data_IF_426937809824
#
_entry.id   IF_426937809824
#
_cell.length_a   1.000
_cell.length_b   1.000
_cell.length_c   1.000
_cell.angle_alpha   90.00
_cell.angle_beta   90.00
_cell.angle_gamma   90.00
#
_symmetry.space_group_name_H-M   'P 1'
#
loop_
_entity.id
_entity.type
_entity.pdbx_description
1 polymer ?
#
# COMPACT_ATOMS: atom_id res chain seq x y z
N UNK A 1 1.08 -5.53 9.82
CA UNK A 1 1.07 -4.94 8.83
C UNK A 1 0.29 -3.66 8.40
N UNK A 2 -0.35 -2.37 9.23
CA UNK A 2 -1.08 -1.21 9.13
C UNK A 2 -0.22 -0.75 9.78
N UNK A 3 0.08 1.06 9.24
CA UNK A 3 0.23 1.84 10.41
C UNK A 3 -1.57 1.57 11.26
N UNK A 4 -0.63 3.22 12.05
CA UNK A 4 -1.98 3.74 13.03
C UNK A 4 -3.09 4.91 12.44
N UNK A 5 -3.87 5.25 12.06
CA UNK A 5 -4.58 6.28 11.84
C UNK A 5 -4.32 7.68 13.30
N UNK A 6 -3.95 8.61 13.29
CA UNK A 6 -3.81 9.45 13.83
C UNK A 6 -3.64 10.46 13.06
N UNK A 7 -3.01 11.38 14.03
CA UNK A 7 -2.66 12.96 13.55
C UNK A 7 -1.16 12.56 12.05
N UNK A 8 -0.40 11.75 12.87
CA UNK A 8 0.69 12.07 12.37
C UNK A 8 0.50 10.83 10.78
N UNK A 9 -0.74 10.29 10.63
CA UNK A 9 -0.91 9.50 9.54
C UNK A 9 -0.42 10.53 8.34
N UNK A 10 0.83 9.47 7.24
CA UNK A 10 0.69 10.45 6.05
C UNK A 10 -0.36 10.12 5.15
N UNK A 11 -0.74 11.25 4.16
CA UNK A 11 -1.28 11.42 2.85
C UNK A 11 -0.34 12.13 1.87
N UNK A 12 -1.08 11.58 0.66
CA UNK A 12 -0.43 12.79 -0.55
C UNK A 12 -0.49 14.35 -0.28
N UNK A 13 0.44 14.95 -0.70
CA UNK A 13 0.46 16.53 -0.16
C UNK A 13 -0.55 16.88 -0.74
N UNK A 14 -0.92 16.99 -1.35
CA UNK A 14 -2.31 17.99 -2.09
C UNK A 14 -3.75 17.76 -1.19
N UNK A 15 -3.56 16.88 -0.23
CA UNK A 15 -4.73 16.00 0.65
C UNK A 15 -4.38 16.55 2.06
N UNK A 16 -4.61 17.72 1.87
CA UNK A 16 -4.52 18.55 3.02
C UNK A 16 -5.33 18.68 4.74
N UNK A 17 -6.08 17.91 4.94
CA UNK A 17 -7.16 17.80 5.48
C UNK A 17 -6.66 16.43 6.49
N UNK A 18 -6.23 15.67 5.96
CA UNK A 18 -5.58 14.73 6.94
C UNK A 18 -6.85 13.52 7.75
N UNK A 19 -6.29 13.05 8.27
CA UNK A 19 -6.98 11.98 9.41
C UNK A 19 -7.91 12.47 10.28
N UNK A 20 -9.27 12.89 10.38
CA UNK A 20 -9.89 13.67 11.75
C UNK A 20 -10.45 12.60 12.63
N UNK A 21 -10.31 13.01 14.24
CA UNK A 21 -10.85 12.12 14.99
C UNK A 21 -11.82 12.52 16.23
N UNK A 22 -12.96 12.97 16.29
CA UNK A 22 -13.48 13.97 16.77
C UNK A 22 -14.36 13.37 17.67
N UNK A 23 -14.35 13.60 18.87
CA UNK A 23 -14.65 13.12 20.15
C UNK A 23 -16.26 13.86 20.35
N UNK A 24 -17.43 12.15 20.13
CA UNK A 24 -19.23 13.12 20.19
C UNK A 24 -19.03 12.41 21.90
N UNK A 25 -18.53 11.72 22.34
CA UNK A 25 -18.85 11.87 24.31
C UNK A 25 -18.07 11.10 24.34
N UNK A 26 -17.29 11.07 25.69
CA UNK A 26 -16.14 10.61 26.50
C UNK A 26 -16.30 10.76 27.90
N UNK A 27 -16.53 9.82 28.84
CA UNK A 27 -16.32 9.55 30.20
C UNK A 27 -17.60 8.80 31.13
N UNK A 28 -18.29 9.20 32.28
CA UNK A 28 -19.03 8.36 32.77
C UNK A 28 -20.47 9.47 32.91
N UNK A 29 -21.63 8.32 32.17
CA UNK A 29 -23.08 9.05 31.98
C UNK A 29 -23.51 9.24 33.71
N UNK A 30 -24.64 9.85 33.04
CA UNK A 30 -25.28 9.91 34.61
C UNK A 30 -26.22 9.25 35.20
N UNK A 31 -25.77 7.72 34.34
CA UNK A 31 -26.79 6.47 35.10
C UNK A 31 -25.28 5.40 35.50
N UNK A 32 -24.27 5.99 35.35
CA UNK A 32 -22.75 6.06 36.36
C UNK A 32 -22.06 4.88 35.22
N UNK A 33 -22.37 4.79 33.99
CA UNK A 33 -21.53 3.53 33.03
C UNK A 33 -20.42 4.34 32.51
N UNK A 34 -19.73 4.16 32.12
CA UNK A 34 -18.44 4.98 30.84
C UNK A 34 -19.21 4.28 29.72
N UNK A 35 -18.72 5.75 29.01
CA UNK A 35 -19.54 6.07 27.46
C UNK A 35 -18.62 6.50 26.31
N UNK A 36 -17.82 6.05 25.52
CA UNK A 36 -16.98 6.72 24.88
C UNK A 36 -17.65 6.42 23.48
N UNK A 37 -17.68 7.51 22.16
CA UNK A 37 -17.83 7.53 21.02
C UNK A 37 -16.92 8.45 20.00
N UNK A 38 -16.68 8.07 18.81
CA UNK A 38 -15.79 9.06 18.30
C UNK A 38 -16.34 9.20 16.43
N UNK A 39 -16.42 10.08 15.97
CA UNK A 39 -16.68 10.40 15.15
C UNK A 39 -14.93 10.62 13.61
N UNK A 40 -14.92 9.61 12.55
CA UNK A 40 -13.84 9.92 11.86
C UNK A 40 -14.13 10.14 10.19
N UNK A 41 -13.16 11.23 10.02
CA UNK A 41 -13.22 11.67 8.27
C UNK A 41 -11.54 11.65 8.02
N UNK A 42 -11.66 10.74 6.57
CA UNK A 42 -10.19 10.36 6.28
C UNK A 42 -10.54 10.26 4.44
N UNK A 43 -9.79 11.17 4.15
CA UNK A 43 -9.37 10.46 2.68
C UNK A 43 -8.75 8.93 2.08
N UNK A 44 -9.92 8.52 1.28
CA UNK A 44 -9.72 6.79 1.09
C UNK A 44 -8.15 6.35 0.94
N UNK A 45 -7.24 7.32 0.27
CA UNK A 45 -6.27 6.93 0.09
C UNK A 45 -4.93 7.91 1.29
N UNK A 46 -4.12 7.08 1.59
CA UNK A 46 -3.34 7.41 2.84
C UNK A 46 -3.35 6.50 4.32
N UNK A 47 -2.41 6.58 4.98
CA UNK A 47 -1.93 5.88 5.88
C UNK A 47 -1.45 4.11 5.19
N UNK A 48 -1.40 3.25 5.86
CA UNK A 48 -1.86 2.06 5.27
C UNK A 48 -3.52 1.67 4.46
N UNK A 49 -3.49 1.49 3.23
CA UNK A 49 -4.66 1.84 2.64
C UNK A 49 -4.53 0.54 1.23
N UNK A 50 -5.55 0.15 0.66
CA UNK A 50 -5.65 -0.01 -0.45
C UNK A 50 -6.30 0.81 -1.57
N UNK A 51 -5.66 0.98 -2.79
CA UNK A 51 -6.34 1.19 -4.33
C UNK A 51 -6.70 0.14 -4.70
N UNK A 52 -8.24 0.33 -5.00
CA UNK A 52 -9.24 0.00 -5.89
C UNK A 52 -9.28 -0.21 -7.05
N UNK A 53 -9.11 -0.88 -8.27
CA UNK A 53 -9.32 -0.75 -9.55
C UNK A 53 -9.78 0.36 -9.99
N UNK A 54 -11.01 0.68 -9.92
CA UNK A 54 -11.71 2.39 -10.18
C UNK A 54 -10.49 3.72 -10.33
N UNK A 55 -9.84 3.03 -8.85
CA UNK A 55 -8.76 4.26 -8.78
C UNK A 55 -8.17 5.13 -10.18
N UNK A 56 -7.41 4.27 -11.02
CA UNK A 56 -6.76 4.80 -12.41
C UNK A 56 -7.54 3.84 -13.54
N UNK A 57 -8.58 3.31 -13.26
CA UNK A 57 -9.48 2.47 -14.41
C UNK A 57 -10.63 2.51 -14.47
N UNK A 58 -11.47 3.50 -15.53
CA UNK A 58 -12.81 3.22 -15.71
C UNK A 58 -13.56 2.01 -15.70
N UNK A 59 -14.66 2.42 -14.95
CA UNK A 59 -15.52 1.16 -15.16
C UNK A 59 -14.50 -0.33 -14.35
N UNK A 60 -13.73 -0.35 -13.75
CA UNK A 60 -13.04 -1.17 -12.92
C UNK A 60 -13.75 -1.52 -11.78
N UNK A 61 -13.24 -2.49 -10.81
CA UNK A 61 -14.02 -2.74 -9.82
C UNK A 61 -13.58 -1.61 -8.54
N UNK A 62 -15.09 -1.18 -7.82
CA UNK A 62 -14.96 0.00 -6.26
C UNK A 62 -14.42 -1.30 -5.43
N UNK A 63 -13.82 -0.74 -4.49
CA UNK A 63 -13.42 -1.29 -3.43
C UNK A 63 -14.24 -2.34 -2.71
N UNK A 64 -15.35 -2.03 -2.55
CA UNK A 64 -16.88 -2.90 -1.73
C UNK A 64 -17.19 -4.17 -2.97
N UNK A 65 -16.47 -4.12 -4.08
CA UNK A 65 -16.78 -5.21 -5.10
C UNK A 65 -15.53 -6.06 -5.39
N UNK A 66 -14.82 -6.17 -4.53
CA UNK A 66 -13.10 -6.70 -5.01
C UNK A 66 -13.57 -8.29 -4.13
N UNK A 67 -13.57 -9.28 -4.68
CA UNK A 67 -13.52 -10.64 -4.41
C UNK A 67 -12.65 -10.89 -3.07
N UNK A 68 -13.20 -11.44 -2.28
CA UNK A 68 -12.40 -12.02 -1.16
C UNK A 68 -11.09 -12.54 -1.36
N UNK A 69 -11.14 -13.61 -2.97
CA UNK A 69 -9.89 -14.52 -2.81
C UNK A 69 -9.10 -13.40 -3.53
N UNK A 70 -9.62 -11.54 -4.06
CA UNK A 70 -7.91 -11.21 -4.32
C UNK A 70 -7.33 -10.54 -3.19
N UNK A 71 -7.86 -10.44 -1.82
CA UNK A 71 -7.73 -9.55 -0.87
C UNK A 71 -7.09 -10.48 0.07
N UNK A 72 -7.27 -12.17 0.17
CA UNK A 72 -6.70 -13.05 1.08
C UNK A 72 -5.54 -14.27 0.51
N UNK A 73 -4.49 -14.68 0.47
CA UNK A 73 -4.14 -15.46 -0.03
C UNK A 73 -2.63 -15.94 0.19
N UNK A 74 -1.94 -16.91 -0.53
CA UNK A 74 -0.45 -16.65 -0.48
C UNK A 74 0.03 -15.67 -0.55
N UNK A 75 1.17 -15.33 -0.01
CA UNK A 75 2.48 -14.36 -0.97
C UNK A 75 3.61 -14.37 -0.70
N UNK A 76 4.28 -13.49 -1.27
CA UNK A 76 5.80 -13.74 -1.40
C UNK A 76 6.27 -12.10 -1.36
N UNK A 77 7.83 -12.17 -0.70
CA UNK A 77 8.22 -10.73 -0.42
C UNK A 77 9.41 -10.83 -0.87
N UNK A 78 9.44 -9.63 -2.05
CA UNK A 78 10.58 -9.48 -2.69
C UNK A 78 11.31 -8.10 -1.85
N UNK A 79 12.10 -8.20 -1.50
CA UNK A 79 13.67 -7.52 -0.64
C UNK A 79 14.69 -6.73 -1.52
N UNK A 80 14.26 -5.78 -1.80
CA UNK A 80 14.86 -4.62 -2.93
C UNK A 80 15.40 -3.25 -1.84
N UNK A 81 15.45 -3.66 -0.70
CA UNK A 81 15.54 -2.57 0.54
C UNK A 81 17.70 -1.99 0.26
N UNK A 82 18.08 -2.74 -0.17
CA UNK A 82 19.50 -2.57 -0.62
C UNK A 82 20.12 -1.24 -1.35
N UNK A 83 18.72 -1.55 -2.86
CA UNK A 83 19.26 -0.85 -3.62
C UNK A 83 18.32 0.52 -3.88
N UNK A 84 16.79 -0.02 -3.05
CA UNK A 84 16.23 1.18 -2.73
C UNK A 84 16.48 2.37 -1.50
N UNK A 85 16.96 2.21 -1.03
CA UNK A 85 17.72 3.29 0.44
C UNK A 85 19.16 3.68 -0.59
N UNK A 86 19.98 3.06 -1.16
CA UNK A 86 20.82 3.61 -1.90
C UNK A 86 20.24 5.08 -2.74
N UNK A 87 19.30 4.44 -3.69
CA UNK A 87 18.80 5.87 -4.67
C UNK A 87 17.45 5.54 -4.42
N UNK A 88 16.96 6.92 -3.79
CA UNK A 88 15.44 7.46 -3.66
C UNK A 88 14.44 7.07 -4.75
N UNK A 89 14.81 7.75 -5.59
CA UNK A 89 13.58 7.13 -7.18
C UNK A 89 14.34 5.92 -7.72
N UNK A 90 14.60 4.72 -6.82
CA UNK A 90 15.06 3.21 -7.43
C UNK A 90 13.39 2.59 -7.85
N UNK A 91 13.35 1.99 -8.91
CA UNK A 91 12.35 1.27 -9.52
C UNK A 91 12.46 -0.07 -9.86
N UNK A 92 12.08 -0.77 -8.89
CA UNK A 92 11.70 -1.93 -9.30
C UNK A 92 11.58 -2.86 -10.32
N UNK A 93 12.56 -3.35 -11.12
CA UNK A 93 12.89 -3.50 -12.32
C UNK A 93 12.52 -5.19 -12.14
N UNK A 94 12.25 -6.43 -13.70
CA UNK A 94 11.94 -7.28 -14.02
C UNK A 94 13.40 -8.38 -13.25
N UNK A 95 14.10 -7.71 -13.37
CA UNK A 95 15.52 -8.76 -13.24
C UNK A 95 15.80 -8.28 -11.91
N UNK A 96 14.88 -7.75 -10.90
CA UNK A 96 14.81 -7.82 -9.10
C UNK A 96 14.03 -9.54 -8.84
N UNK A 97 12.95 -9.27 -9.77
CA UNK A 97 11.61 -10.53 -9.52
C UNK A 97 12.78 -11.88 -10.10
N UNK A 98 13.23 -11.62 -11.36
CA UNK A 98 13.86 -12.74 -11.90
C UNK A 98 15.22 -13.23 -10.82
N UNK A 99 16.28 -12.10 -10.15
CA UNK A 99 16.72 -12.87 -8.87
C UNK A 99 16.34 -13.63 -7.74
N UNK A 100 15.04 -13.18 -7.52
CA UNK A 100 14.34 -13.66 -6.83
C UNK A 100 14.26 -15.53 -6.84
N UNK A 101 13.52 -14.98 -7.99
CA UNK A 101 12.79 -16.44 -8.65
C UNK A 101 13.89 -17.26 -8.72
N UNK A 102 15.47 -16.85 -9.44
CA UNK A 102 16.77 -17.82 -8.88
C UNK A 102 16.30 -18.08 -7.89
N UNK A 103 16.74 -17.83 -6.69
CA UNK A 103 16.98 -18.05 -5.45
C UNK A 103 15.80 -18.97 -4.79
N UNK A 104 14.93 -17.95 -5.12
CA UNK A 104 13.31 -19.26 -4.30
C UNK A 104 12.59 -19.93 -5.03
N UNK A 105 12.70 -20.01 -6.51
CA UNK A 105 12.09 -20.25 -7.44
C UNK A 105 10.72 -19.65 -7.74
N UNK A 106 10.24 -20.00 -9.24
CA UNK A 106 8.84 -19.15 -10.15
C UNK A 106 8.18 -18.86 -9.20
N UNK A 107 7.39 -17.97 -9.02
CA UNK A 107 6.65 -17.40 -8.31
C UNK A 107 5.22 -17.72 -9.01
N UNK A 108 4.08 -18.83 -7.95
CA UNK A 108 3.08 -19.11 -8.01
C UNK A 108 1.89 -18.12 -9.05
N UNK A 109 1.04 -18.57 -9.71
CA UNK A 109 0.18 -18.16 -10.15
C UNK A 109 -0.84 -17.59 -9.03
N UNK A 110 -1.46 -16.71 -9.24
CA UNK A 110 -2.31 -15.98 -8.13
C UNK A 110 -1.89 -15.43 -6.47
N UNK A 111 -1.18 -15.24 -6.95
CA UNK A 111 0.21 -14.93 -5.47
C UNK A 111 0.37 -13.35 -5.14
N UNK A 112 -0.36 -12.71 -4.07
CA UNK A 112 -0.05 -11.66 -3.89
C UNK A 112 1.60 -11.34 -3.49
N UNK A 113 2.28 -9.98 -4.10
CA UNK A 113 3.61 -9.77 -4.22
C UNK A 113 3.73 -8.32 -3.77
N UNK A 114 5.05 -8.79 -2.68
CA UNK A 114 4.88 -7.24 -1.45
C UNK A 114 6.39 -7.03 -2.31
N UNK A 115 6.53 -6.08 -1.93
CA UNK A 115 8.34 -5.43 -2.45
C UNK A 115 8.22 -4.73 -0.88
N UNK A 116 9.74 -5.42 -0.40
CA UNK A 116 9.90 -4.39 0.51
C UNK A 116 10.98 -3.20 0.08
N UNK A 117 11.00 -1.98 0.06
CA UNK A 117 11.90 -0.89 -0.04
C UNK A 117 12.84 -0.59 0.94
N UNK A 118 12.52 -0.56 2.32
CA UNK A 118 12.86 -0.25 3.41
C UNK A 118 12.58 1.19 4.45
N UNK A 119 11.50 1.69 3.26
CA UNK A 119 11.07 3.09 3.11
C UNK A 119 9.76 3.14 4.83
N UNK A 120 9.67 1.97 4.73
CA UNK A 120 8.69 1.69 5.87
C UNK A 120 9.07 2.77 6.89
N UNK A 121 10.72 2.40 7.26
CA UNK A 121 11.33 2.51 9.03
C UNK A 121 11.23 4.28 8.82
N UNK A 122 10.74 4.89 7.59
CA UNK A 122 10.45 6.38 7.75
C UNK A 122 9.42 6.96 7.81
N UNK A 123 8.13 5.74 8.04
CA UNK A 123 7.12 6.40 8.45
C UNK A 123 6.89 6.58 10.22
N UNK A 124 6.10 7.61 10.40
CA UNK A 124 5.76 8.78 9.76
C UNK A 124 6.31 9.66 9.31
N UNK A 125 7.65 9.59 9.13
CA UNK A 125 8.22 11.11 9.21
C UNK A 125 8.36 11.72 7.38
N UNK A 126 7.47 12.34 7.10
CA UNK A 126 7.31 12.77 6.12
C UNK A 126 8.37 13.64 5.26
N UNK A 127 9.46 13.91 5.52
CA UNK A 127 10.78 14.69 4.86
C UNK A 127 11.52 13.05 4.23
N UNK A 128 11.51 12.82 5.57
CA UNK A 128 12.55 11.21 5.35
C UNK A 128 11.57 10.27 4.07
N UNK A 129 10.33 10.11 4.77
CA UNK A 129 9.64 9.40 3.97
C UNK A 129 9.05 9.66 2.23
N UNK A 130 8.49 10.69 2.03
CA UNK A 130 8.25 11.49 0.79
C UNK A 130 9.45 11.99 -0.18
N UNK A 131 10.44 12.55 0.53
CA UNK A 131 11.66 13.32 0.17
C UNK A 131 11.44 14.90 0.60
N UNK A 132 10.16 15.59 0.22
CA UNK A 132 10.11 16.83 1.34
C UNK A 132 9.10 16.87 2.66
N UNK A 133 9.31 18.03 2.88
CA UNK A 133 8.44 18.75 4.24
C UNK A 133 7.32 19.01 3.76
N UNK A 134 7.20 19.72 2.63
CA UNK A 134 6.15 20.60 2.12
C UNK A 134 4.67 19.79 1.72
N UNK A 135 3.71 20.67 1.59
CA UNK A 135 2.29 20.09 1.22
C UNK A 135 1.84 20.83 0.51
N UNK A 136 0.68 20.29 -0.19
CA UNK A 136 0.47 20.83 -1.24
C UNK A 136 0.71 20.70 -2.62
N UNK A 137 0.43 21.76 -3.75
CA UNK A 137 0.66 20.92 -5.12
C UNK A 137 1.91 21.48 -5.63
N UNK A 138 2.82 22.55 -4.74
CA UNK A 138 4.12 22.95 -4.86
C UNK A 138 5.18 21.41 -4.33
N UNK A 139 4.63 20.46 -2.99
CA UNK A 139 5.19 19.38 -2.65
C UNK A 139 5.41 18.38 -4.19
N UNK A 140 4.94 18.12 -5.04
CA UNK A 140 4.71 17.18 -5.91
C UNK A 140 5.73 16.73 -6.88
N UNK A 141 6.76 18.27 -6.95
CA UNK A 141 8.13 18.06 -7.97
C UNK A 141 9.38 17.49 -7.18
N UNK A 142 9.11 17.74 -5.59
CA UNK A 142 10.09 17.20 -4.35
C UNK A 142 9.81 15.78 -4.28
N UNK A 143 9.01 15.13 -5.02
CA UNK A 143 9.09 13.76 -4.31
C UNK A 143 9.70 12.75 -4.14
N UNK A 144 10.04 11.96 -3.68
CA UNK A 144 11.48 11.45 -4.22
C UNK A 144 11.34 10.28 -3.08
N UNK A 145 11.11 8.95 -3.46
CA UNK A 145 10.51 7.69 -2.89
C UNK A 145 10.49 6.95 -4.11
N UNK A 146 11.28 5.22 -3.50
CA UNK A 146 11.29 4.04 -4.58
C UNK A 146 9.45 4.20 -5.02
N UNK A 147 9.42 3.29 -6.31
CA UNK A 147 8.21 2.41 -6.80
C UNK A 147 8.24 1.07 -7.47
N UNK A 148 7.29 0.56 -8.17
CA UNK A 148 7.24 -0.59 -8.95
C UNK A 148 7.43 0.27 -10.16
N UNK A 149 8.40 -0.04 -11.11
CA UNK A 149 8.30 0.11 -12.62
C UNK A 149 7.17 -0.30 -13.52
N UNK A 150 6.83 0.68 -14.41
CA UNK A 150 5.73 0.01 -15.28
C UNK A 150 6.27 -1.18 -16.03
N UNK A 151 7.51 -1.79 -15.93
CA UNK A 151 7.73 -2.74 -17.36
C UNK A 151 7.75 -3.98 -16.29
N UNK A 152 8.11 -3.88 -15.04
CA UNK A 152 7.73 -4.95 -13.97
C UNK A 152 6.45 -5.29 -13.61
N UNK A 153 5.71 -4.43 -13.70
CA UNK A 153 4.53 -4.39 -13.41
C UNK A 153 3.31 -5.13 -14.53
N UNK A 154 4.13 -4.68 -15.78
CA UNK A 154 3.49 -5.29 -17.10
C UNK A 154 4.02 -7.01 -17.12
N UNK A 155 5.11 -6.64 -16.55
CA UNK A 155 5.70 -8.52 -16.78
C UNK A 155 5.28 -9.24 -15.58
N UNK A 156 4.39 -9.11 -14.52
CA UNK A 156 3.86 -9.51 -13.28
C UNK A 156 2.67 -10.02 -13.74
N UNK A 157 1.74 -9.22 -14.31
CA UNK A 157 0.47 -9.18 -14.83
C UNK A 157 0.78 -10.01 -15.93
N UNK A 158 1.47 -10.23 -17.10
CA UNK A 158 1.42 -11.32 -18.30
C UNK A 158 1.53 -12.54 -17.71
N UNK A 159 2.84 -12.83 -16.73
CA UNK A 159 4.07 -14.20 -16.43
C UNK A 159 3.54 -14.75 -15.58
N UNK A 160 2.82 -14.19 -14.58
CA UNK A 160 2.64 -14.44 -12.81
C UNK A 160 0.99 -14.38 -12.53
N UNK A 161 0.42 -13.69 -13.32
CA UNK A 161 -1.11 -13.27 -12.98
C UNK A 161 -1.57 -13.27 -11.92
N UNK A 162 -0.73 -12.53 -11.23
CA UNK A 162 -0.73 -11.50 -9.40
C UNK A 162 -2.27 -11.60 -9.44
N UNK A 163 -2.43 -11.83 -8.13
CA UNK A 163 -3.26 -11.46 -7.17
C UNK A 163 -3.33 -9.20 -6.88
N UNK A 164 -2.42 -8.99 -5.97
CA UNK A 164 -2.09 -8.02 -5.80
C UNK A 164 -0.46 -8.04 -5.51
N UNK A 165 -0.53 -6.36 -5.77
CA UNK A 165 0.61 -5.85 -5.58
C UNK A 165 0.59 -4.78 -4.11
N UNK A 166 2.07 -4.95 -3.09
CA UNK A 166 2.04 -4.01 -2.32
C UNK A 166 3.27 -3.42 -1.85
N UNK A 167 3.23 -2.48 -1.13
CA UNK A 167 4.76 -1.97 -0.73
C UNK A 167 4.77 -1.34 0.25
N UNK A 168 6.25 -0.42 1.01
CA UNK A 168 6.25 0.11 2.21
C UNK A 168 6.68 1.77 1.62
N UNK A 169 5.74 1.91 0.38
CA UNK A 169 6.13 3.59 -0.03
C UNK A 169 4.70 4.17 -0.07
N UNK A 170 4.54 5.37 -0.36
CA UNK A 170 3.38 6.34 -0.21
C UNK A 170 2.62 5.85 -1.47
N UNK A 171 3.27 5.25 -2.80
CA UNK A 171 2.38 5.07 -4.08
C UNK A 171 2.99 3.99 -4.18
N UNK A 172 2.22 2.89 -5.60
CA UNK A 172 3.03 2.17 -6.40
C UNK A 172 4.25 2.58 -7.32
N UNK A 173 3.61 3.40 -7.85
CA UNK A 173 4.86 4.20 -8.98
C UNK A 173 6.00 5.00 -7.60
N UNK A 174 6.82 5.33 -8.27
CA UNK A 174 8.04 6.29 -8.02
C UNK A 174 7.77 7.83 -7.62
N UNK A 175 8.24 8.31 -7.09
CA UNK A 175 7.73 9.93 -6.30
C UNK A 175 8.11 10.67 -7.72
N UNK A 176 8.89 10.60 -8.79
CA UNK A 176 8.79 11.27 -9.62
C UNK A 176 7.90 10.53 -11.31
N UNK A 177 6.76 10.04 -10.81
CA UNK A 177 6.36 9.36 -11.77
C UNK A 177 5.01 10.49 -11.91
N UNK A 178 5.00 10.84 -13.38
CA UNK A 178 4.01 11.95 -14.17
C UNK A 178 2.89 11.61 -14.31
N UNK A 179 2.60 9.84 -14.99
CA UNK A 179 2.23 9.15 -15.36
C UNK A 179 1.44 8.43 -14.57
N UNK A 180 1.93 7.59 -13.66
CA UNK A 180 1.57 6.75 -12.85
C UNK A 180 1.11 5.46 -13.28
N UNK A 181 2.53 4.97 -14.51
CA UNK A 181 1.52 3.78 -15.44
C UNK A 181 1.74 2.44 -14.52
N UNK A 182 1.96 2.78 -13.20
CA UNK A 182 2.57 1.15 -12.57
C UNK A 182 0.99 0.96 -11.84
N UNK A 183 0.19 2.34 -11.52
CA UNK A 183 -1.02 1.81 -11.22
C UNK A 183 -2.13 1.74 -12.49
N UNK A 184 -2.10 2.76 -13.65
CA UNK A 184 -3.09 2.16 -14.71
C UNK A 184 -2.83 0.84 -15.02
N UNK A 185 -1.65 0.16 -15.34
CA UNK A 185 -1.35 -1.22 -15.48
C UNK A 185 -1.90 -2.14 -14.55
N UNK A 186 -1.49 -2.07 -13.56
CA UNK A 186 -1.90 -2.86 -12.36
C UNK A 186 -3.58 -2.59 -12.33
N UNK A 187 -4.38 -1.83 -12.05
CA UNK A 187 -5.54 -1.51 -11.76
C UNK A 187 -6.50 -1.64 -12.86
N UNK A 188 -5.40 -1.24 -14.10
CA UNK A 188 -6.24 -1.62 -15.45
C UNK A 188 -6.53 -3.06 -15.71
N UNK A 189 -5.94 -3.82 -14.53
CA UNK A 189 -5.84 -5.28 -14.95
C UNK A 189 -7.25 -6.01 -13.49
N UNK A 190 -7.95 -5.49 -13.50
CA UNK A 190 -8.66 -5.46 -12.43
C UNK A 190 -7.87 -5.62 -10.80
N UNK A 191 -6.53 -5.79 -10.80
CA UNK A 191 -5.52 -6.49 -9.32
C UNK A 191 -5.30 -5.21 -8.62
N UNK A 192 -5.81 -5.05 -6.98
CA UNK A 192 -5.48 -3.84 -6.19
C UNK A 192 -4.13 -3.83 -5.86
N UNK A 193 -3.87 -2.23 -5.80
CA UNK A 193 -2.35 -2.25 -4.69
C UNK A 193 -2.78 -1.60 -3.39
N UNK A 194 -1.73 -2.31 -2.59
CA UNK A 194 -1.23 -1.95 -1.06
C UNK A 194 -0.31 -0.79 -0.72
N UNK A 195 -0.46 0.18 0.03
CA UNK A 195 0.59 1.25 -0.20
C UNK A 195 0.99 1.32 1.35
N UNK A 196 1.94 2.30 1.33
CA UNK A 196 2.06 2.35 3.11
C UNK A 196 2.65 1.46 3.75
N UNK A 197 2.80 -0.40 3.46
CA UNK A 197 2.76 -1.66 4.67
C UNK A 197 4.07 -1.18 5.55
N UNK A 198 3.61 -1.61 6.41
CA UNK A 198 4.62 -2.08 7.17
C UNK A 198 5.01 -3.34 7.94
N UNK A 199 6.30 -3.06 8.75
CA UNK A 199 6.70 -4.40 9.43
C UNK A 199 7.14 -5.34 7.70
N UNK A 200 7.29 -5.17 6.70
CA UNK A 200 7.48 -6.05 5.77
C UNK A 200 9.03 -6.58 6.15
N UNK A 201 10.00 -6.01 7.05
CA UNK A 201 11.24 -6.60 7.38
C UNK A 201 11.13 -7.47 8.15
N UNK A 202 10.08 -8.26 8.84
CA UNK A 202 9.78 -9.11 9.65
C UNK A 202 8.86 -10.18 9.02
N UNK A 203 8.36 -10.29 7.65
CA UNK A 203 8.21 -11.39 6.67
C UNK A 203 9.81 -12.20 5.80
N UNK A 204 9.30 -13.22 5.66
CA UNK A 204 10.87 -13.88 5.28
C UNK A 204 9.86 -13.50 3.28
N UNK A 205 10.74 -14.51 2.34
CA UNK A 205 10.71 -14.52 0.65
C UNK A 205 9.89 -15.51 0.83
N UNK A 206 8.65 -15.96 0.97
CA UNK A 206 8.23 -16.99 1.16
C UNK A 206 7.30 -17.73 2.29
N UNK A 207 6.37 -18.43 2.33
CA UNK A 207 5.58 -18.79 3.67
C UNK A 207 4.86 -17.86 4.29
N UNK A 208 4.32 -17.14 3.48
CA UNK A 208 3.04 -15.80 3.89
C UNK A 208 1.82 -16.36 3.27
N UNK A 209 0.84 -15.78 4.25
CA UNK A 209 -0.61 -15.92 4.43
C UNK A 209 -0.93 -14.31 4.19
N UNK A 210 -1.62 -13.83 3.33
CA UNK A 210 -1.89 -12.56 3.70
C UNK A 210 -3.55 -12.56 3.74
N UNK A 211 -3.79 -11.24 4.55
CA UNK A 211 -5.40 -10.80 4.69
C UNK A 211 -5.45 -9.69 5.07
N UNK A 212 -5.96 -9.19 3.88
CA UNK A 212 -5.84 -7.54 3.43
C UNK A 212 -7.39 -6.85 3.34
N UNK A 213 -7.88 -6.62 4.32
CA UNK A 213 -9.59 -6.12 4.46
C UNK A 213 -9.58 -5.06 4.68
N UNK A 214 -9.86 -4.17 3.46
CA UNK A 214 -10.43 -2.79 3.55
C UNK A 214 -11.28 -2.31 4.27
N UNK A 215 -11.36 -1.32 4.54
CA UNK A 215 -12.82 -0.89 4.78
C UNK A 215 -14.05 -1.01 3.58
N UNK A 216 -14.95 -1.53 3.89
CA UNK A 216 -16.43 -1.80 2.63
C UNK A 216 -16.60 -0.65 2.12
N UNK A 217 -16.13 0.22 1.41
CA UNK A 217 -17.16 1.78 1.14
C UNK A 217 -17.86 1.57 -0.24
N UNK A 218 -19.11 1.80 0.17
CA UNK A 218 -19.78 1.36 -1.73
C UNK A 218 -19.13 2.45 -2.73
N UNK A 219 -19.15 1.91 -3.75
CA UNK A 219 -18.16 2.93 -5.26
C UNK A 219 -17.17 3.45 -4.10
N UNK A 220 -16.42 2.76 -3.65
CA UNK A 220 -14.96 3.50 -2.77
C UNK A 220 -14.06 3.14 -4.05
N UNK A 221 -12.92 4.22 -4.39
CA UNK A 221 -11.62 3.99 -5.04
C UNK A 221 -10.48 3.65 -4.43
N UNK A 222 -10.87 3.15 -2.90
CA UNK A 222 -9.64 2.81 -1.93
C UNK A 222 -10.14 2.98 -0.69
N UNK A 223 -9.63 2.66 0.00
CA UNK A 223 -10.15 2.61 1.67
C UNK A 223 -8.72 2.31 2.90
N UNK A 224 -9.15 2.51 3.54
CA UNK A 224 -8.02 2.23 5.15
C UNK A 224 -8.20 0.63 5.30
N UNK A 225 -6.69 0.14 5.26
CA UNK A 225 -6.86 -1.39 4.96
C UNK A 225 -6.19 -1.82 6.78
N UNK A 226 -6.33 -2.90 7.41
CA UNK A 226 -6.07 -3.91 8.57
C UNK A 226 -4.97 -4.78 7.23
N UNK A 227 -4.17 -4.80 7.64
CA UNK A 227 -3.81 -6.04 6.69
C UNK A 227 -2.25 -6.89 7.98
N UNK A 228 -2.56 -8.00 7.76
CA UNK A 228 -2.02 -9.10 8.51
C UNK A 228 -1.38 -9.68 7.46
N UNK A 229 -0.23 -10.91 7.80
CA UNK A 229 0.22 -11.99 7.55
C UNK A 229 0.20 -12.88 8.51
N UNK A 230 -0.29 -14.06 8.29
CA UNK A 230 0.35 -15.16 9.02
C UNK A 230 1.17 -15.77 8.07
N UNK A 231 2.27 -16.41 9.20
CA UNK A 231 3.85 -17.54 8.45
C UNK A 231 2.90 -18.30 8.46
N UNK A 232 3.30 -19.56 7.56
CA UNK A 232 3.35 -20.73 7.13
C UNK A 232 4.25 -21.42 7.51
N UNK A 233 4.35 -22.60 8.17
CA UNK A 233 4.85 -23.71 8.31
C UNK A 233 4.93 -24.24 6.96
N UNK A 234 6.33 -24.42 6.42
CA UNK A 234 7.02 -25.24 4.95
C UNK A 234 6.96 -26.68 5.74
#
# INVERSE_FOLDING_TARGET
MSHSYDNATLYWPNNIKGFEHVTEAEGKTPLGYYYSSYRLCTPEHGGTHLDAPIHFAENKLTVDRIPLSSLTGEAVMIDVSHDALADRDYQVGVQDIENWEKDHGRIPENTIILFRTGYGQFYPDRKKYFGTSKTGQAAIPELHFPGISPAATQWLVENRNLKALGLDTPSLDYGQSKEFKTHQILLGSNKPGFENLANLEQLPAKGIYIVALPMKIAKGSGAPLRIIAALISS
#
